data_IF_991067816570
#
_entry.id   IF_991067816570
#
_cell.length_a   1.000
_cell.length_b   1.000
_cell.length_c   1.000
_cell.angle_alpha   90.00
_cell.angle_beta   90.00
_cell.angle_gamma   90.00
#
_symmetry.space_group_name_H-M   'P 1'
#
loop_
_entity.id
_entity.type
_entity.pdbx_description
1 polymer ?
#
# COMPACT_ATOMS: atom_id res chain seq x y z
N UNK A 1 -18.64 -7.74 -7.78
CA UNK A 1 -17.44 -8.53 -7.46
C UNK A 1 -17.13 -8.51 -6.12
N UNK A 2 -16.48 -9.91 -5.83
CA UNK A 2 -15.96 -10.59 -4.42
C UNK A 2 -14.57 -9.72 -4.28
N UNK A 3 -14.36 -8.84 -3.30
CA UNK A 3 -12.98 -8.45 -3.06
C UNK A 3 -12.17 -9.39 -2.50
N UNK A 4 -10.84 -9.74 -3.58
CA UNK A 4 -9.53 -10.79 -3.22
C UNK A 4 -8.97 -10.35 -1.74
N UNK A 5 -9.05 -9.02 -1.32
CA UNK A 5 -8.50 -8.60 0.02
C UNK A 5 -9.14 -9.10 1.26
N UNK A 6 -10.53 -9.78 1.04
CA UNK A 6 -10.86 -10.07 2.15
C UNK A 6 -10.89 -11.84 1.94
N UNK A 7 -10.56 -12.55 0.80
CA UNK A 7 -10.24 -13.65 1.28
C UNK A 7 -9.17 -14.08 2.30
N UNK A 8 -9.39 -15.27 2.77
CA UNK A 8 -8.86 -15.98 3.70
C UNK A 8 -7.90 -16.65 3.30
N UNK A 9 -6.47 -16.17 4.01
CA UNK A 9 -5.06 -16.74 3.71
C UNK A 9 -4.79 -17.14 4.92
N UNK A 10 -4.79 -19.05 5.58
CA UNK A 10 -5.06 -19.52 6.87
C UNK A 10 -5.65 -18.92 7.98
N UNK A 11 -7.00 -18.86 7.68
CA UNK A 11 -7.66 -18.26 8.49
C UNK A 11 -7.65 -16.64 8.55
N UNK A 12 -6.90 -15.86 7.76
CA UNK A 12 -7.05 -13.93 7.98
C UNK A 12 -6.98 -13.47 6.59
N UNK A 13 -8.00 -13.00 6.83
CA UNK A 13 -7.79 -11.47 5.48
C UNK A 13 -6.77 -11.44 4.83
N UNK A 14 -6.58 -11.57 3.68
CA UNK A 14 -5.01 -11.48 3.03
C UNK A 14 -4.81 -9.50 3.18
N UNK A 15 -5.64 -8.69 3.30
CA UNK A 15 -4.88 -7.45 3.78
C UNK A 15 -4.36 -7.20 4.83
N UNK A 16 -4.67 -8.11 5.80
CA UNK A 16 -4.66 -7.80 7.15
C UNK A 16 -2.48 -8.35 7.00
N UNK A 17 -2.34 -9.26 6.84
CA UNK A 17 -0.93 -9.35 6.34
C UNK A 17 -0.25 -8.42 6.53
N UNK A 18 -0.15 -7.75 5.41
CA UNK A 18 0.81 -6.31 5.36
C UNK A 18 0.38 -5.57 6.33
N UNK A 19 -1.17 -4.75 6.67
CA UNK A 19 -1.99 -4.18 7.59
C UNK A 19 -1.18 -4.32 8.50
N UNK A 20 -1.09 -5.52 9.29
CA UNK A 20 -0.33 -5.43 10.71
C UNK A 20 0.72 -5.53 10.99
N UNK A 21 1.42 -6.01 9.81
CA UNK A 21 3.07 -4.87 9.73
C UNK A 21 3.34 -3.83 10.05
N UNK A 22 2.19 -2.79 9.08
CA UNK A 22 2.27 -1.54 8.86
C UNK A 22 2.17 -1.07 10.27
N UNK A 23 1.09 -1.54 10.52
CA UNK A 23 0.90 -0.63 12.24
C UNK A 23 1.89 -0.82 13.43
N UNK A 24 2.68 -2.29 13.15
CA UNK A 24 3.43 -2.85 14.29
C UNK A 24 4.31 -1.16 13.91
N UNK A 25 5.17 -1.37 12.89
CA UNK A 25 5.98 -0.37 12.19
C UNK A 25 5.86 0.77 12.64
N UNK A 26 4.59 1.69 12.37
CA UNK A 26 4.39 3.01 12.91
C UNK A 26 4.35 3.29 14.10
N UNK A 27 3.70 2.00 15.00
CA UNK A 27 3.49 2.01 16.30
C UNK A 27 5.06 2.83 17.08
N UNK A 28 6.08 2.23 16.58
CA UNK A 28 7.43 2.30 16.75
C UNK A 28 8.21 3.16 16.22
N UNK A 29 7.53 4.05 14.97
CA UNK A 29 8.13 5.37 14.12
C UNK A 29 7.10 6.35 14.40
N UNK A 30 6.99 6.84 15.58
CA UNK A 30 5.53 8.16 15.96
C UNK A 30 6.06 9.28 14.96
N UNK A 31 6.70 9.39 14.15
CA UNK A 31 6.63 10.32 12.94
C UNK A 31 6.03 9.63 11.57
N UNK A 32 5.49 8.94 11.29
CA UNK A 32 5.28 7.94 10.62
C UNK A 32 3.74 7.70 10.69
N UNK A 33 2.57 7.91 9.78
CA UNK A 33 1.06 7.65 9.59
C UNK A 33 0.88 6.89 8.48
N UNK A 34 -0.20 6.13 9.16
CA UNK A 34 -0.74 5.20 8.02
C UNK A 34 -1.91 5.75 7.61
N UNK A 35 -2.34 5.82 6.04
CA UNK A 35 -3.30 5.93 5.72
C UNK A 35 -4.24 4.54 4.84
N UNK A 36 -5.11 4.27 4.96
CA UNK A 36 -5.75 2.94 4.16
C UNK A 36 -6.79 3.93 3.15
N UNK A 37 -6.60 3.20 2.12
CA UNK A 37 -7.36 3.80 0.99
C UNK A 37 -7.87 2.63 0.70
N UNK A 38 -9.64 2.89 0.71
CA UNK A 38 -10.24 1.65 0.20
C UNK A 38 -11.53 2.20 -0.35
N UNK A 39 -11.85 1.41 -1.46
CA UNK A 39 -13.91 1.53 -2.22
C UNK A 39 -14.59 0.76 -0.89
N UNK A 40 -13.92 -0.24 0.08
CA UNK A 40 -15.02 -1.35 0.27
C UNK A 40 -14.99 -0.81 1.86
N UNK A 41 -16.22 -0.67 2.14
CA UNK A 41 -16.99 -0.77 3.79
C UNK A 41 -16.37 -1.61 4.31
N UNK A 42 -16.34 -2.44 3.83
CA UNK A 42 -15.89 -3.91 5.30
C UNK A 42 -14.57 -3.89 5.60
N UNK A 43 -13.82 -3.66 5.07
CA UNK A 43 -12.18 -2.77 5.05
C UNK A 43 -12.37 -2.19 6.21
N UNK A 44 -13.04 -0.83 5.91
CA UNK A 44 -12.92 0.19 6.44
C UNK A 44 -13.98 -0.12 7.75
N UNK A 45 -14.91 -1.20 8.05
CA UNK A 45 -15.27 -1.77 9.27
C UNK A 45 -14.13 -2.64 10.14
N UNK A 46 -13.63 -3.45 9.27
CA UNK A 46 -12.61 -3.95 10.12
C UNK A 46 -11.58 -3.45 10.62
N UNK A 47 -10.87 -1.91 10.08
CA UNK A 47 -9.94 -1.30 10.18
C UNK A 47 -10.26 -0.48 11.55
N UNK A 48 -11.62 0.10 11.40
CA UNK A 48 -12.56 0.52 13.24
C UNK A 48 -12.45 -0.48 14.02
N UNK A 49 -12.78 -1.64 13.82
CA UNK A 49 -13.16 -3.03 15.00
C UNK A 49 -11.55 -3.03 15.40
N UNK A 50 -10.55 -2.72 15.02
CA UNK A 50 -9.31 -2.91 15.26
C UNK A 50 -9.06 -1.86 16.53
N UNK A 51 -9.14 -0.82 15.95
CA UNK A 51 -8.67 0.60 16.70
C UNK A 51 -9.33 0.52 17.58
N UNK A 52 -10.73 -0.09 18.15
CA UNK A 52 -11.35 0.33 19.19
C UNK A 52 -11.24 -1.07 19.89
N UNK A 53 -10.80 -1.88 19.42
CA UNK A 53 -10.02 -3.00 20.46
C UNK A 53 -8.44 -2.75 20.83
N UNK A 54 -7.60 -2.07 20.59
CA UNK A 54 -6.55 -1.30 21.08
C UNK A 54 -6.74 -1.25 22.38
N UNK A 55 -5.37 -1.85 23.16
CA UNK A 55 -5.22 -1.66 24.74
C UNK A 55 -5.35 0.30 24.92
N UNK A 56 -6.51 0.88 26.11
CA UNK A 56 -6.53 2.43 26.36
C UNK A 56 -5.03 2.54 26.68
N UNK A 57 -4.58 3.38 25.60
CA UNK A 57 -3.16 4.28 25.45
C UNK A 57 -2.31 3.76 24.62
N UNK A 58 -2.64 2.69 23.70
CA UNK A 58 -1.52 2.46 22.79
C UNK A 58 -2.03 3.03 21.66
N UNK A 59 -1.06 4.02 20.77
CA UNK A 59 -1.18 4.45 19.18
C UNK A 59 -1.45 3.87 18.36
N UNK A 60 -2.90 4.18 17.86
CA UNK A 60 -3.23 3.56 16.85
C UNK A 60 -2.65 4.33 15.48
N UNK A 61 -1.90 4.09 14.81
CA UNK A 61 -1.76 5.47 13.86
C UNK A 61 -2.14 5.36 12.56
N UNK A 62 -3.47 4.72 12.14
CA UNK A 62 -4.49 4.81 11.04
C UNK A 62 -5.32 5.89 10.67
N UNK A 63 -5.26 6.35 9.35
CA UNK A 63 -6.42 7.12 9.27
C UNK A 63 -6.94 6.19 8.53
N UNK A 64 -8.39 5.75 8.45
CA UNK A 64 -9.07 5.19 7.01
C UNK A 64 -9.80 6.28 5.79
N UNK A 65 -9.69 5.97 4.89
CA UNK A 65 -10.84 6.87 3.89
C UNK A 65 -11.45 5.76 2.75
N UNK A 66 -12.63 6.20 2.69
CA UNK A 66 -13.39 5.76 1.72
C UNK A 66 -13.37 6.64 0.34
N UNK A 67 -12.14 6.16 -0.85
CA UNK A 67 -12.40 6.53 -2.34
C UNK A 67 -13.64 5.88 -2.79
N UNK A 68 -14.68 6.34 -3.59
CA UNK A 68 -15.90 6.26 -3.89
C UNK A 68 -15.29 5.70 -5.45
N UNK A 69 -14.41 6.64 -5.89
CA UNK A 69 -13.83 6.56 -7.70
C UNK A 69 -12.91 5.96 -7.73
N UNK A 70 -12.13 4.89 -6.74
CA UNK A 70 -11.03 3.59 -6.76
C UNK A 70 -11.63 2.78 -7.59
N UNK A 71 -12.77 2.67 -8.23
CA UNK A 71 -13.05 1.33 -9.42
C UNK A 71 -12.79 2.17 -10.59
N UNK A 72 -12.15 3.29 -11.01
CA UNK A 72 -12.26 3.74 -12.16
C UNK A 72 -10.21 3.89 -12.36
N UNK A 73 -9.36 3.48 -11.26
CA UNK A 73 -8.67 3.01 -11.37
C UNK A 73 -7.43 3.27 -10.47
N UNK A 74 -6.15 2.93 -9.92
CA UNK A 74 -5.14 3.23 -9.14
C UNK A 74 -5.31 4.65 -8.73
N UNK A 75 -5.19 5.43 -9.60
CA UNK A 75 -4.76 6.94 -9.70
C UNK A 75 -6.24 7.57 -8.52
N UNK A 76 -6.94 7.04 -8.93
CA UNK A 76 -8.12 7.54 -7.77
C UNK A 76 -8.04 7.28 -6.34
N UNK A 77 -7.20 6.25 -5.77
CA UNK A 77 -6.49 5.74 -4.59
C UNK A 77 -5.26 6.21 -4.10
N UNK A 78 -4.45 6.91 -5.11
CA UNK A 78 -3.31 7.67 -5.17
C UNK A 78 -3.64 9.00 -4.34
N UNK A 79 -4.44 9.78 -5.26
CA UNK A 79 -5.02 11.22 -4.97
C UNK A 79 -5.61 11.10 -3.70
N UNK A 80 -6.60 10.01 -3.40
CA UNK A 80 -7.57 10.36 -1.93
C UNK A 80 -6.32 9.80 -0.99
N UNK A 81 -5.55 9.24 -0.99
CA UNK A 81 -4.62 8.96 -0.08
C UNK A 81 -3.38 10.35 0.00
N UNK A 82 -2.92 11.16 -0.98
CA UNK A 82 -2.48 12.04 -0.85
C UNK A 82 -3.01 13.29 -0.03
N UNK A 83 -4.50 13.61 -0.50
CA UNK A 83 -5.41 14.40 0.06
C UNK A 83 -5.43 14.16 1.26
N UNK A 84 -5.29 13.43 1.99
CA UNK A 84 -5.53 12.65 3.10
C UNK A 84 -4.72 12.98 4.00
N UNK A 85 -3.07 12.89 3.54
CA UNK A 85 -2.13 12.79 4.30
C UNK A 85 -1.43 14.84 4.34
N UNK A 86 -2.18 15.62 4.03
CA UNK A 86 -2.19 16.90 4.32
C UNK A 86 -0.69 17.08 3.72
N UNK A 87 0.01 17.94 4.42
CA UNK A 87 1.28 18.47 4.35
C UNK A 87 2.56 17.67 4.96
N UNK A 88 2.26 16.12 4.43
CA UNK A 88 3.27 15.33 4.50
C UNK A 88 4.58 15.74 3.54
N UNK A 89 5.62 15.30 4.49
CA UNK A 89 7.06 15.56 3.81
C UNK A 89 7.32 14.35 2.52
N UNK A 90 6.84 13.33 2.36
CA UNK A 90 6.93 12.12 2.03
C UNK A 90 5.51 11.20 1.78
N UNK A 91 5.45 10.52 0.81
CA UNK A 91 4.50 9.11 0.64
C UNK A 91 5.02 7.98 -0.23
N UNK A 92 4.49 7.02 0.66
CA UNK A 92 5.40 5.57 0.75
C UNK A 92 3.56 4.70 -0.20
N UNK A 93 3.64 4.12 -0.95
CA UNK A 93 2.85 3.45 -1.49
C UNK A 93 2.69 1.82 -1.10
N UNK A 94 1.89 1.16 -0.79
CA UNK A 94 2.26 0.17 -0.66
C UNK A 94 0.83 -0.61 -0.94
N UNK A 95 0.61 -2.16 -1.56
CA UNK A 95 -0.84 -2.75 -2.19
C UNK A 95 -0.64 -3.67 -1.07
N UNK A 96 -2.20 -3.80 -0.61
CA UNK A 96 -2.58 -4.58 0.11
C UNK A 96 -2.33 -6.08 -0.38
N UNK A 97 -2.64 -6.72 -1.37
CA UNK A 97 -2.08 -8.03 -2.27
C UNK A 97 -0.53 -8.52 -2.13
N UNK A 98 0.22 -7.90 -1.13
CA UNK A 98 1.62 -8.17 -1.16
C UNK A 98 1.42 -8.65 0.28
N UNK A 99 1.22 -10.06 0.62
CA UNK A 99 0.98 -10.81 1.76
C UNK A 99 2.16 -11.24 2.44
N UNK A 100 3.08 -11.26 1.60
CA UNK A 100 4.41 -11.96 1.70
C UNK A 100 5.38 -10.69 2.15
N UNK A 101 5.07 -9.27 1.99
CA UNK A 101 6.03 -8.18 2.57
C UNK A 101 5.84 -8.19 3.98
N UNK A 102 7.58 -8.41 4.30
CA UNK A 102 7.69 -8.73 5.51
C UNK A 102 8.20 -7.07 6.71
N UNK A 103 7.64 -7.61 7.97
CA UNK A 103 7.42 -6.24 8.48
C UNK A 103 9.47 -5.88 9.14
N UNK A 104 10.56 -6.72 8.72
CA UNK A 104 11.82 -6.28 8.16
C UNK A 104 11.68 -5.15 7.07
N UNK A 105 11.06 -6.14 5.52
CA UNK A 105 11.27 -4.80 4.46
C UNK A 105 10.69 -3.69 4.82
N UNK A 106 9.59 -3.94 5.42
CA UNK A 106 8.60 -2.52 5.91
C UNK A 106 9.56 -1.64 6.35
N UNK A 107 9.91 -1.73 7.67
CA UNK A 107 11.04 -0.93 8.51
C UNK A 107 12.06 -0.23 7.62
N UNK A 108 12.82 -1.20 7.26
CA UNK A 108 13.89 -1.39 6.14
C UNK A 108 13.83 -0.30 4.89
N UNK A 109 12.50 -0.48 4.37
CA UNK A 109 12.55 0.36 3.37
C UNK A 109 12.35 1.42 3.54
N UNK A 110 11.37 1.99 4.52
CA UNK A 110 11.08 3.31 4.82
C UNK A 110 12.26 4.30 5.45
N UNK A 111 12.91 3.60 6.53
CA UNK A 111 14.50 4.54 6.71
C UNK A 111 15.38 4.62 6.33
N UNK A 112 15.34 3.84 4.93
CA UNK A 112 16.29 3.95 3.78
C UNK A 112 15.95 4.86 2.82
N UNK A 113 14.77 5.22 2.55
CA UNK A 113 13.95 6.16 2.07
C UNK A 113 13.75 7.61 2.41
N UNK A 114 13.45 7.17 3.94
CA UNK A 114 14.15 9.10 4.83
C UNK A 114 15.05 9.46 4.47
N UNK A 115 16.42 8.69 4.71
CA UNK A 115 17.73 8.91 4.49
C UNK A 115 18.34 9.21 3.40
N UNK A 116 17.93 8.28 2.57
CA UNK A 116 18.78 8.38 1.08
C UNK A 116 17.35 9.06 0.44
N UNK A 117 16.45 9.12 0.43
CA UNK A 117 15.35 9.43 -0.73
C UNK A 117 14.46 10.55 -0.60
N UNK A 118 15.31 11.37 0.43
CA UNK A 118 14.86 12.75 0.64
C UNK A 118 14.20 14.15 -0.65
N UNK A 119 14.30 13.84 -1.76
CA UNK A 119 14.19 14.66 -3.02
C UNK A 119 14.43 13.59 -4.30
N UNK A 120 14.32 11.90 -4.38
CA UNK A 120 14.61 11.24 -5.51
C UNK A 120 13.34 10.38 -4.99
N UNK A 121 12.65 9.86 -6.11
CA UNK A 121 11.91 8.54 -5.46
C UNK A 121 12.77 7.62 -5.22
N UNK A 122 11.81 6.27 -4.54
CA UNK A 122 12.38 5.43 -4.17
C UNK A 122 11.62 3.85 -4.91
N UNK A 123 12.12 2.96 -4.59
CA UNK A 123 11.34 1.65 -4.48
C UNK A 123 12.09 0.66 -4.28
N UNK A 124 11.14 -0.73 -4.03
CA UNK A 124 11.56 -1.94 -3.27
C UNK A 124 12.70 -2.65 -4.74
N UNK A 125 13.39 -3.86 -4.81
CA UNK A 125 13.85 -4.34 -5.62
C UNK A 125 14.45 -5.90 -5.19
N UNK A 126 14.38 -6.78 -6.14
CA UNK A 126 14.67 -8.06 -6.16
C UNK A 126 15.67 -8.48 -7.49
N UNK A 127 17.16 -8.92 -7.35
CA UNK A 127 18.06 -8.84 -8.33
C UNK A 127 17.51 -8.08 -9.18
N UNK A 128 17.23 -6.56 -9.43
CA UNK A 128 17.19 -5.73 -10.41
C UNK A 128 15.47 -5.87 -10.89
N UNK A 129 14.85 -6.46 -10.56
CA UNK A 129 13.04 -6.46 -10.62
C UNK A 129 12.43 -5.52 -9.74
N UNK A 130 11.98 -4.41 -10.16
CA UNK A 130 11.44 -3.31 -9.37
C UNK A 130 10.22 -3.57 -9.16
N UNK A 131 9.73 -3.33 -7.39
CA UNK A 131 8.33 -3.67 -7.47
C UNK A 131 7.27 -2.54 -6.19
N UNK A 132 6.06 -2.59 -5.56
CA UNK A 132 5.95 -1.69 -4.79
C UNK A 132 6.52 -2.54 -3.76
N UNK A 133 6.58 -1.76 -2.42
CA UNK A 133 6.23 0.22 -2.90
C UNK A 133 7.07 0.56 -3.21
N UNK A 134 6.65 1.45 -3.48
CA UNK A 134 7.36 3.16 -4.10
C UNK A 134 7.35 4.43 -3.19
N UNK A 135 8.50 4.49 -3.02
CA UNK A 135 8.35 5.95 -2.14
C UNK A 135 8.66 7.63 -3.05
N UNK A 136 8.07 8.49 -2.50
CA UNK A 136 7.85 9.83 -3.47
C UNK A 136 8.15 11.01 -2.19
N UNK A 137 9.06 11.68 -2.23
CA UNK A 137 9.07 13.35 -1.37
C UNK A 137 7.87 13.95 -2.12
N UNK A 138 7.41 14.77 -1.13
CA UNK A 138 5.84 15.50 -0.98
C UNK A 138 6.35 16.79 -2.79
N UNK A 139 7.60 16.73 -2.93
CA UNK A 139 7.67 17.80 -4.16
C UNK A 139 6.68 16.80 -5.44
N UNK A 140 6.82 15.36 -5.70
CA UNK A 140 6.44 14.64 -6.58
C UNK A 140 4.83 14.85 -6.49
N UNK A 141 3.89 15.07 -4.90
CA UNK A 141 2.41 15.06 -5.10
C UNK A 141 1.94 15.98 -6.40
N UNK A 142 2.11 16.86 -6.64
CA UNK A 142 1.60 17.15 -8.27
C UNK A 142 1.25 16.85 -9.31
N UNK A 143 2.79 16.00 -9.67
CA UNK A 143 2.24 14.95 -10.54
C UNK A 143 1.59 13.28 -10.07
N UNK A 144 1.85 13.26 -8.56
CA UNK A 144 1.12 12.11 -8.60
C UNK A 144 -0.67 12.85 -8.29
N UNK A 145 -1.33 13.51 -8.09
CA UNK A 145 -2.74 14.06 -8.17
C UNK A 145 -3.02 14.16 -9.65
N UNK A 146 -1.87 14.56 -10.53
CA UNK A 146 -2.33 14.54 -12.13
C UNK A 146 -2.32 13.11 -12.78
N UNK A 147 -2.02 11.78 -11.77
CA UNK A 147 -2.70 10.53 -11.93
C UNK A 147 -4.12 10.43 -13.15
N UNK A 148 -4.28 9.39 -13.77
CA UNK A 148 -5.54 9.33 -14.46
C UNK A 148 -5.93 7.57 -15.04
N UNK A 149 -6.73 6.98 -14.65
CA UNK A 149 -6.94 5.80 -14.66
C UNK A 149 -6.40 4.92 -13.83
N UNK A 150 -5.41 3.66 -14.31
CA UNK A 150 -5.15 2.57 -13.62
C UNK A 150 -4.02 3.06 -13.51
N UNK A 151 -3.02 4.73 -13.66
CA UNK A 151 -1.89 4.95 -13.43
C UNK A 151 -1.79 5.06 -11.91
N UNK A 152 -0.96 3.61 -11.20
CA UNK A 152 -0.36 3.88 -9.86
C UNK A 152 0.83 4.90 -10.23
N UNK A 153 1.38 4.83 -8.74
CA UNK A 153 2.77 5.72 -8.34
C UNK A 153 4.00 4.95 -9.78
N UNK A 154 4.06 3.74 -9.76
CA UNK A 154 4.67 3.57 -10.50
C UNK A 154 5.32 3.89 -12.06
N UNK A 155 4.04 5.01 -12.62
CA UNK A 155 4.12 5.31 -13.42
C UNK A 155 4.57 6.54 -13.23
N UNK A 156 4.94 7.47 -12.58
CA UNK A 156 5.28 8.70 -11.87
C UNK A 156 7.19 8.71 -11.64
N UNK A 157 7.04 7.19 -11.12
CA UNK A 157 8.70 6.70 -10.81
C UNK A 157 9.46 6.52 -12.02
N UNK A 158 8.91 5.45 -13.34
CA UNK A 158 9.66 5.49 -14.35
C UNK A 158 10.37 6.77 -15.01
N UNK A 159 9.76 7.61 -14.65
CA UNK A 159 10.21 8.90 -14.88
C UNK A 159 11.29 9.51 -14.70
N UNK A 160 11.64 8.93 -13.46
CA UNK A 160 12.94 9.38 -12.69
C UNK A 160 13.72 7.83 -11.98
N UNK A 161 13.50 7.32 -12.63
CA UNK A 161 13.95 5.98 -12.45
C UNK A 161 15.56 5.52 -12.22
N UNK A 162 16.22 6.25 -13.28
CA UNK A 162 17.62 6.66 -13.03
C UNK A 162 18.17 7.58 -11.91
N UNK A 163 17.59 7.84 -11.33
CA UNK A 163 17.60 8.57 -9.67
C UNK A 163 17.05 8.31 -8.72
N UNK A 164 16.30 7.22 -8.93
CA UNK A 164 16.02 6.49 -8.08
C UNK A 164 16.77 6.11 -6.34
N UNK A 165 16.24 6.05 -5.51
CA UNK A 165 17.05 5.17 -4.34
C UNK A 165 16.38 3.87 -4.63
N UNK A 166 17.05 2.46 -4.48
CA UNK A 166 16.33 1.14 -4.51
C UNK A 166 16.21 0.67 -3.15
N UNK A 167 15.51 0.17 -2.65
CA UNK A 167 15.91 -0.80 -1.52
C UNK A 167 15.82 -2.30 -1.55
N UNK A 168 16.76 -3.43 -1.64
CA UNK A 168 16.76 -4.73 -1.85
C UNK A 168 15.91 -5.86 -0.67
N UNK A 169 14.88 -6.17 -1.32
CA UNK A 169 14.14 -7.31 -0.43
C UNK A 169 15.05 -8.49 -0.54
N UNK A 170 14.86 -9.40 0.88
CA UNK A 170 15.64 -10.45 1.55
C UNK A 170 15.03 -11.90 0.34
N UNK A 171 13.86 -12.01 -0.18
CA UNK A 171 12.95 -12.97 -0.69
C UNK A 171 12.41 -12.02 -2.16
N UNK A 172 12.51 -12.89 -3.31
CA UNK A 172 11.22 -12.99 -4.61
C UNK A 172 10.14 -12.83 -4.20
N UNK A 173 9.58 -13.82 -3.09
CA UNK A 173 8.29 -13.75 -2.80
C UNK A 173 7.85 -12.62 -1.74
N UNK A 174 8.20 -11.54 -1.55
CA UNK A 174 7.95 -9.89 -1.43
C UNK A 174 7.64 -9.00 -2.13
N UNK A 175 7.97 -9.40 -3.18
CA UNK A 175 7.29 -8.54 -4.14
C UNK A 175 6.03 -9.38 -4.96
N UNK A 176 5.37 -10.05 -4.55
CA UNK A 176 4.39 -11.27 -5.32
C UNK A 176 3.28 -10.22 -4.84
N UNK A 177 2.19 -9.81 -6.23
CA UNK A 177 0.92 -9.44 -5.81
C UNK A 177 0.11 -10.89 -6.42
N UNK A 178 -0.64 -10.88 -5.46
CA UNK A 178 -1.27 -13.16 -4.63
C UNK A 178 -2.63 -11.68 -5.55
N UNK A 179 -2.68 -12.31 -7.19
CA UNK A 179 -4.28 -12.25 -8.00
C UNK A 179 -4.82 -13.71 -8.27
N UNK A 180 -4.24 -14.63 -7.46
CA UNK A 180 -5.32 -15.62 -7.42
C UNK A 180 -6.24 -15.86 -6.39
N UNK A 181 -7.34 -16.76 -6.81
CA UNK A 181 -8.05 -17.25 -6.19
C UNK A 181 -7.90 -18.90 -6.37
N UNK A 182 -8.34 -19.56 -5.08
CA UNK A 182 -8.11 -21.12 -4.71
C UNK A 182 -8.91 -21.61 -5.61
N UNK A 183 -8.49 -22.89 -6.19
CA UNK A 183 -8.95 -23.67 -7.34
C UNK A 183 -10.28 -24.15 -7.09
N UNK A 184 -10.85 -23.92 -5.97
CA UNK A 184 -12.13 -24.49 -5.52
C UNK A 184 -13.03 -23.45 -5.41
N UNK A 185 -13.01 -22.05 -5.82
CA UNK A 185 -13.84 -20.86 -6.46
C UNK A 185 -13.79 -20.76 -8.08
N UNK A 186 -12.81 -21.56 -8.28
CA UNK A 186 -12.82 -21.66 -10.42
C UNK A 186 -13.74 -22.07 -11.08
N UNK A 187 -14.59 -22.92 -10.26
CA UNK A 187 -15.79 -23.28 -11.16
C UNK A 187 -17.01 -22.38 -10.81
N UNK A 188 -17.00 -21.03 -9.98
CA UNK A 188 -18.10 -20.26 -10.24
C UNK A 188 -18.03 -18.92 -10.80
N UNK A 189 -16.41 -19.00 -11.61
CA UNK A 189 -16.12 -17.43 -12.18
C UNK A 189 -15.65 -17.73 -13.32
N UNK A 190 -16.64 -17.89 -15.06
CA UNK A 190 -16.56 -17.50 -16.12
C UNK A 190 -16.90 -16.36 -16.26
N UNK A 191 -16.57 -15.19 -16.01
CA UNK A 191 -17.06 -14.20 -16.50
C UNK A 191 -16.80 -12.95 -16.00
N UNK A 192 -15.86 -11.96 -16.03
CA UNK A 192 -15.30 -11.22 -15.17
C UNK A 192 -13.96 -10.53 -15.31
N UNK A 193 -13.86 -9.56 -16.06
CA UNK A 193 -11.97 -8.86 -16.24
C UNK A 193 -11.12 -8.75 -14.50
N UNK A 194 -10.19 -8.42 -14.63
CA UNK A 194 -9.07 -8.65 -13.85
C UNK A 194 -9.32 -6.94 -13.31
N UNK A 195 -10.11 -6.72 -11.90
CA UNK A 195 -10.04 -5.84 -11.20
C UNK A 195 -8.66 -5.47 -10.17
N UNK A 196 -7.88 -4.69 -10.66
CA UNK A 196 -6.44 -4.50 -9.91
C UNK A 196 -7.25 -3.65 -8.86
N UNK A 197 -7.41 -4.07 -7.33
CA UNK A 197 -7.79 -3.19 -6.33
C UNK A 197 -6.19 -2.52 -6.00
N UNK A 198 -6.57 -1.48 -5.85
CA UNK A 198 -5.19 -0.65 -5.36
C UNK A 198 -5.46 -0.26 -3.83
N UNK A 199 -5.01 -0.35 -2.87
CA UNK A 199 -5.06 0.43 -1.66
C UNK A 199 -4.02 0.95 -1.51
N UNK A 200 -3.92 2.16 -1.08
CA UNK A 200 -2.94 3.20 -1.33
C UNK A 200 -2.78 3.27 0.80
N UNK A 201 -1.60 2.75 0.88
CA UNK A 201 -0.69 3.51 2.30
C UNK A 201 0.07 4.52 2.47
N UNK A 202 -0.33 5.83 2.88
CA UNK A 202 0.68 6.91 3.10
C UNK A 202 0.92 6.88 4.42
N UNK A 203 2.60 7.01 4.23
CA UNK A 203 3.10 7.27 5.56
C UNK A 203 3.67 8.52 5.56
N UNK A 204 3.51 9.12 6.70
CA UNK A 204 4.18 11.08 6.69
C UNK A 204 5.83 10.34 7.09
#
# INVERSE_FOLDING_TARGET
AENKLLYLLDEKPMFRYLFDRLVKVCQRHPEWEMIVVTQYPEIEHQVKALQENEQQGERFPVKTVISKDSYKGAAYSVKAGIRAAGDADAYAFFVADQPYFTEESVEGFLEKMEREAKVVPGCVTWNGQEGNPVWFPAKYGKELLELEGDAGGRKVFRRYREKAVFYEVSLEKELEDIDYMPEIEKMRITEGGTEKTFHVYVIE
#
